data_IF_156567059031
#
_entry.id   IF_156567059031
#
_cell.length_a   1.000
_cell.length_b   1.000
_cell.length_c   1.000
_cell.angle_alpha   90.00
_cell.angle_beta   90.00
_cell.angle_gamma   90.00
#
_symmetry.space_group_name_H-M   'P 1'
#
loop_
_entity.id
_entity.type
_entity.pdbx_description
1 polymer ?
#
# COMPACT_ATOMS: atom_id res chain seq x y z
N UNK A 1 -2.39 -20.62 -1.64
CA UNK A 1 -2.21 -19.54 -0.41
C UNK A 1 -2.63 -18.64 -1.26
N UNK A 2 -2.56 -18.12 -3.01
CA UNK A 2 -3.48 -16.45 -3.53
C UNK A 2 -4.67 -16.61 -2.96
N UNK A 3 -5.23 -17.57 -2.94
CA UNK A 3 -7.05 -17.98 -3.16
C UNK A 3 -6.86 -16.71 -1.89
N UNK A 4 -6.30 -17.37 -0.33
CA UNK A 4 -6.47 -16.41 0.71
C UNK A 4 -6.33 -14.71 0.83
N UNK A 5 -5.07 -14.43 0.08
CA UNK A 5 -5.35 -13.19 -0.40
C UNK A 5 -5.91 -12.52 -1.33
N UNK A 6 -6.18 -13.32 -1.85
CA UNK A 6 -7.85 -12.91 -2.82
C UNK A 6 -8.98 -12.97 -2.96
N UNK A 7 -9.11 -13.92 -1.89
CA UNK A 7 -10.34 -13.75 -0.75
C UNK A 7 -10.46 -12.42 -0.30
N UNK A 8 -9.37 -12.23 0.65
CA UNK A 8 -9.75 -10.73 1.47
C UNK A 8 -9.60 -9.48 0.72
N UNK A 9 -8.66 -9.26 -0.68
CA UNK A 9 -9.50 -8.37 -1.42
C UNK A 9 -10.29 -8.46 -1.55
N UNK A 10 -11.03 -9.39 -2.21
CA UNK A 10 -12.40 -9.84 -3.05
C UNK A 10 -13.23 -9.17 -1.75
N UNK A 11 -12.82 -9.87 -0.66
CA UNK A 11 -13.88 -9.64 1.02
C UNK A 11 -13.95 -7.86 1.23
N UNK A 12 -12.82 -7.63 0.65
CA UNK A 12 -12.97 -5.92 0.74
C UNK A 12 -13.46 -5.41 -0.15
N UNK A 13 -13.49 -5.57 -1.30
CA UNK A 13 -13.79 -5.07 -2.45
C UNK A 13 -15.30 -5.15 -2.55
N UNK A 14 -15.75 -6.35 -1.83
CA UNK A 14 -17.27 -6.64 -1.96
C UNK A 14 -17.79 -5.88 -0.42
N UNK A 15 -16.86 -5.03 0.21
CA UNK A 15 -17.54 -4.55 1.37
C UNK A 15 -17.89 -3.21 0.72
N UNK A 16 -16.64 -2.80 0.46
CA UNK A 16 -17.00 -1.22 -0.56
C UNK A 16 -17.86 -1.50 -1.59
N UNK A 17 -18.00 -2.19 -2.14
CA UNK A 17 -19.27 -2.66 -3.14
C UNK A 17 -20.52 -2.57 -2.79
N UNK A 18 -20.57 -2.99 -1.47
CA UNK A 18 -21.89 -3.07 -0.82
C UNK A 18 -22.30 -1.78 -0.50
N UNK A 19 -21.65 -1.11 0.45
CA UNK A 19 -21.22 0.10 1.04
C UNK A 19 -21.91 1.01 -0.04
N UNK A 20 -20.77 1.43 -1.22
CA UNK A 20 -21.33 2.22 -2.14
C UNK A 20 -23.12 2.15 -3.00
N UNK A 21 -23.44 0.53 -2.81
CA UNK A 21 -24.79 -0.03 -3.04
C UNK A 21 -25.82 0.97 -2.97
N UNK A 22 -25.51 0.35 -0.79
CA UNK A 22 -26.11 1.32 0.08
C UNK A 22 -26.29 2.79 -0.05
N UNK A 23 -24.94 2.93 -0.18
CA UNK A 23 -25.55 4.77 0.11
C UNK A 23 -26.14 5.10 -1.35
N UNK A 24 -25.92 4.82 -2.76
CA UNK A 24 -26.76 5.12 -3.81
C UNK A 24 -28.10 5.07 -3.32
N UNK A 25 -28.21 3.67 -3.15
CA UNK A 25 -30.01 3.77 -2.83
C UNK A 25 -30.39 4.21 -1.89
N UNK A 26 -29.97 4.76 -0.68
CA UNK A 26 -30.30 5.63 0.30
C UNK A 26 -30.47 6.83 -0.32
N UNK A 27 -29.80 7.81 -1.07
CA UNK A 27 -29.90 8.65 -1.50
C UNK A 27 -30.64 8.76 -2.84
N UNK A 28 -30.74 7.74 -3.54
CA UNK A 28 -31.68 7.86 -5.24
C UNK A 28 -32.76 7.27 -5.12
N UNK A 29 -32.88 5.87 -4.55
CA UNK A 29 -34.42 5.33 -4.38
C UNK A 29 -35.23 5.45 -2.98
N UNK A 30 -34.45 6.02 -1.85
CA UNK A 30 -35.12 6.64 -0.93
C UNK A 30 -35.23 8.17 -0.32
N UNK A 31 -34.81 8.53 -1.34
CA UNK A 31 -34.59 9.81 -1.04
C UNK A 31 -33.92 10.53 0.48
N UNK A 32 -32.88 9.52 1.11
CA UNK A 32 -32.17 10.08 2.44
C UNK A 32 -32.09 11.57 2.38
N UNK A 33 -31.55 11.91 3.85
CA UNK A 33 -30.70 13.23 3.96
C UNK A 33 -29.45 13.12 3.35
N UNK A 34 -28.55 13.95 3.15
CA UNK A 34 -27.21 13.85 2.98
C UNK A 34 -26.33 13.17 4.53
N UNK A 35 -27.16 13.95 5.74
CA UNK A 35 -26.34 14.17 6.74
C UNK A 35 -26.79 12.59 7.13
N UNK A 36 -27.48 11.76 6.65
CA UNK A 36 -27.53 10.33 7.11
C UNK A 36 -26.79 9.79 6.58
N UNK A 37 -26.30 9.85 5.44
CA UNK A 37 -25.60 8.94 4.26
C UNK A 37 -24.22 9.55 4.35
N UNK A 38 -23.54 11.05 5.06
CA UNK A 38 -22.79 11.30 5.78
C UNK A 38 -21.42 10.33 6.41
N UNK A 39 -21.88 9.69 7.24
CA UNK A 39 -20.83 8.61 8.17
C UNK A 39 -21.12 7.51 7.44
N UNK A 40 -21.67 7.09 6.65
CA UNK A 40 -21.44 5.51 5.57
C UNK A 40 -19.98 6.18 4.07
N UNK A 41 -20.64 7.13 4.36
CA UNK A 41 -19.31 7.98 3.28
C UNK A 41 -17.91 7.81 4.05
N UNK A 42 -17.83 8.45 5.84
CA UNK A 42 -16.92 8.05 6.23
C UNK A 42 -16.01 6.30 6.55
N UNK A 43 -17.24 5.27 6.82
CA UNK A 43 -16.55 4.38 6.74
C UNK A 43 -16.41 3.85 5.65
N UNK A 44 -16.58 4.10 4.48
CA UNK A 44 -16.41 3.88 3.36
C UNK A 44 -14.53 4.39 2.99
N UNK A 45 -14.14 5.43 3.69
CA UNK A 45 -13.04 6.17 3.72
C UNK A 45 -12.29 5.78 4.87
N UNK A 46 -12.55 4.45 5.43
CA UNK A 46 -11.96 4.12 6.84
C UNK A 46 -11.62 2.13 6.04
N UNK A 47 -12.46 2.15 5.02
CA UNK A 47 -12.56 0.68 4.46
C UNK A 47 -11.42 1.08 3.20
N UNK A 48 -10.90 2.07 2.86
CA UNK A 48 -9.95 2.35 1.55
C UNK A 48 -8.68 1.85 2.19
N UNK A 49 -7.58 1.51 1.63
CA UNK A 49 -6.08 0.70 2.36
C UNK A 49 -5.89 1.87 2.18
N UNK A 50 -5.37 2.31 3.98
CA UNK A 50 -4.76 3.82 4.17
C UNK A 50 -3.46 3.75 3.55
N UNK A 51 -2.74 4.52 3.44
CA UNK A 51 -1.54 4.47 2.77
C UNK A 51 -0.60 5.26 4.03
N UNK A 52 -0.58 4.36 5.06
CA UNK A 52 -0.10 4.79 6.27
C UNK A 52 1.61 4.71 6.05
N UNK A 53 2.11 4.44 5.15
CA UNK A 53 3.69 4.45 4.58
C UNK A 53 4.30 5.30 3.70
N UNK A 54 3.41 6.46 3.27
CA UNK A 54 3.62 7.36 2.69
C UNK A 54 4.73 8.57 3.50
N UNK A 55 4.43 8.88 4.40
CA UNK A 55 5.78 9.75 5.52
C UNK A 55 6.80 9.24 5.55
N UNK A 56 7.17 7.57 5.61
CA UNK A 56 8.45 7.62 5.55
C UNK A 56 9.45 8.25 5.12
N UNK A 57 10.67 8.89 5.46
CA UNK A 57 11.93 9.75 5.16
C UNK A 57 12.32 8.84 3.50
N UNK A 58 12.96 9.42 2.70
CA UNK A 58 14.08 8.94 1.82
C UNK A 58 15.09 8.55 3.07
N UNK A 59 15.88 9.14 3.53
CA UNK A 59 16.72 8.91 4.37
C UNK A 59 16.93 8.10 5.48
N UNK A 60 15.94 7.71 5.79
CA UNK A 60 15.24 6.22 6.37
C UNK A 60 15.76 5.10 5.65
N UNK A 61 14.71 5.44 4.73
CA UNK A 61 15.06 4.29 3.73
C UNK A 61 16.36 3.78 3.02
N UNK A 62 17.27 5.14 3.04
CA UNK A 62 18.22 4.99 2.33
C UNK A 62 19.27 3.88 3.14
N UNK A 63 19.07 4.18 4.38
CA UNK A 63 19.39 3.59 5.98
C UNK A 63 19.25 2.39 5.67
N UNK A 64 18.33 1.93 5.54
CA UNK A 64 17.75 -0.01 5.23
C UNK A 64 18.23 -0.01 4.13
N UNK A 65 18.42 0.34 3.21
CA UNK A 65 18.73 -0.08 1.73
C UNK A 65 20.24 -0.34 2.14
N UNK A 66 21.00 0.86 2.33
CA UNK A 66 22.11 0.47 2.56
C UNK A 66 23.16 -0.62 3.45
N UNK A 67 22.09 -1.35 4.40
CA UNK A 67 23.18 -2.10 4.92
C UNK A 67 22.96 -3.35 3.77
N UNK A 68 22.03 -3.74 3.17
CA UNK A 68 22.10 -4.90 1.82
C UNK A 68 22.43 -4.53 0.96
N UNK A 69 22.52 -3.29 0.59
CA UNK A 69 23.49 -2.73 -0.89
C UNK A 69 24.69 -2.02 -0.58
N UNK A 70 25.80 -1.94 0.11
CA UNK A 70 27.28 -1.55 0.44
C UNK A 70 27.29 -0.16 -0.59
N UNK A 71 27.34 -0.40 -2.01
CA UNK A 71 27.40 0.45 -2.70
C UNK A 71 26.03 1.65 -2.95
N UNK A 72 25.47 1.48 -2.74
CA UNK A 72 23.89 2.28 -2.79
C UNK A 72 23.80 3.80 -2.92
N UNK A 73 24.91 4.17 -1.85
CA UNK A 73 25.16 5.69 -1.78
C UNK A 73 26.24 5.92 -2.86
N UNK A 74 26.65 5.12 -3.64
CA UNK A 74 27.47 5.36 -4.79
C UNK A 74 26.91 5.85 -5.81
N UNK A 75 27.66 6.80 -6.71
CA UNK A 75 27.08 7.08 -7.44
C UNK A 75 27.39 5.68 -8.83
N UNK A 76 26.42 6.06 -9.72
CA UNK A 76 26.49 4.49 -10.90
C UNK A 76 27.88 5.00 -11.47
N UNK A 77 28.89 3.96 -11.49
CA UNK A 77 29.68 3.92 -12.42
C UNK A 77 29.96 2.50 -13.38
N UNK A 78 29.50 2.69 -14.83
CA UNK A 78 29.51 1.99 -15.82
C UNK A 78 30.75 1.22 -16.49
N UNK A 79 31.83 1.85 -16.01
CA UNK A 79 33.14 1.14 -16.32
C UNK A 79 33.24 -0.25 -14.84
N UNK A 80 32.47 0.02 -13.64
CA UNK A 80 32.93 -0.77 -12.68
C UNK A 80 31.64 -1.29 -12.21
N UNK A 81 30.54 -0.89 -12.50
CA UNK A 81 29.34 -1.70 -12.68
C UNK A 81 29.31 -1.49 -11.11
N UNK A 82 29.03 -0.58 -10.39
CA UNK A 82 28.40 -0.37 -8.89
C UNK A 82 28.13 1.31 -8.81
N UNK A 83 27.42 0.89 -7.75
CA UNK A 83 26.07 2.10 -7.42
C UNK A 83 25.28 2.18 -7.99
N UNK A 84 24.56 3.14 -7.92
CA UNK A 84 22.98 3.30 -8.45
C UNK A 84 22.70 5.01 -8.87
N UNK A 85 22.20 5.16 -10.27
CA UNK A 85 21.38 5.89 -10.53
C UNK A 85 20.71 6.63 -9.34
N UNK A 86 20.28 8.27 -9.18
CA UNK A 86 19.18 8.79 -9.14
C UNK A 86 17.52 8.00 -9.31
N UNK A 87 17.61 7.43 -10.73
CA UNK A 87 16.62 7.08 -11.09
C UNK A 87 16.29 5.53 -10.32
N UNK A 88 17.30 4.70 -10.63
CA UNK A 88 17.30 3.58 -9.65
C UNK A 88 17.52 3.45 -7.79
N UNK A 89 17.80 4.18 -7.62
CA UNK A 89 17.64 5.02 -6.02
C UNK A 89 16.02 5.05 -5.32
N UNK A 90 15.43 5.85 -6.71
CA UNK A 90 13.99 6.31 -6.20
C UNK A 90 13.13 5.30 -6.71
N UNK A 91 13.69 4.35 -7.80
CA UNK A 91 12.61 2.56 -7.87
C UNK A 91 12.92 1.73 -6.91
N UNK A 92 13.86 1.77 -6.44
CA UNK A 92 14.38 1.01 -5.58
C UNK A 92 13.65 1.42 -3.83
N UNK A 93 13.47 2.69 -3.44
CA UNK A 93 12.95 3.33 -2.67
C UNK A 93 11.29 2.66 -2.46
N UNK A 94 10.79 3.28 -4.12
CA UNK A 94 9.51 3.15 -4.46
C UNK A 94 9.04 1.75 -4.24
N UNK A 95 9.98 0.62 -4.74
CA UNK A 95 10.21 -0.62 -4.41
C UNK A 95 9.36 -0.95 -2.90
N UNK A 96 10.50 -0.70 -2.04
CA UNK A 96 10.21 -0.99 -0.90
C UNK A 96 8.93 -0.21 -0.33
N UNK A 97 8.83 0.55 -0.51
CA UNK A 97 7.58 1.48 0.03
C UNK A 97 6.22 0.41 -0.22
N UNK A 98 6.03 -0.32 -1.38
CA UNK A 98 5.24 -0.90 -2.43
C UNK A 98 5.10 -2.07 -1.08
N UNK A 99 6.12 -2.81 -1.09
CA UNK A 99 6.28 -4.14 -0.25
C UNK A 99 6.02 -3.76 0.99
N UNK A 100 6.47 -2.52 1.80
CA UNK A 100 5.66 -2.38 3.29
C UNK A 100 4.19 -2.41 3.24
N UNK A 101 3.87 -1.41 2.01
CA UNK A 101 2.10 -1.43 1.65
C UNK A 101 1.52 -2.69 1.58
N UNK A 102 2.46 -3.58 0.95
CA UNK A 102 1.95 -5.15 0.98
C UNK A 102 1.84 -5.88 2.43
N UNK A 103 3.30 -5.28 3.20
CA UNK A 103 3.02 -6.14 4.36
C UNK A 103 2.03 -5.43 5.50
N UNK A 104 1.79 -4.13 5.51
CA UNK A 104 0.65 -3.44 6.22
C UNK A 104 -0.68 -4.04 6.04
N UNK A 105 -0.84 -4.87 4.84
CA UNK A 105 -2.41 -4.81 4.23
C UNK A 105 -2.51 -5.88 4.52
N UNK A 106 -1.41 -6.85 5.12
CA UNK A 106 -1.27 -8.46 5.04
C UNK A 106 -1.58 -9.39 3.65
N UNK A 107 -1.14 -7.99 2.58
CA UNK A 107 -1.24 -9.11 1.12
C UNK A 107 -0.23 -9.96 1.18
N UNK A 108 1.07 -10.42 1.98
CA UNK A 108 2.29 -11.26 1.42
C UNK A 108 1.59 -12.30 2.52
N UNK A 109 1.65 -13.66 1.92
CA UNK A 109 1.58 -15.03 2.32
C UNK A 109 2.37 -15.04 3.87
N UNK A 110 2.06 -15.38 4.90
CA UNK A 110 2.63 -15.50 5.83
C UNK A 110 3.85 -16.47 5.68
N UNK A 111 4.04 -17.24 4.59
CA UNK A 111 5.32 -18.20 4.45
C UNK A 111 6.26 -17.53 3.79
N UNK A 112 6.18 -16.32 3.61
CA UNK A 112 7.36 -15.58 2.77
C UNK A 112 7.91 -14.27 4.06
N UNK A 113 7.13 -14.49 5.48
CA UNK A 113 7.32 -13.54 6.17
C UNK A 113 9.01 -14.46 6.93
N UNK A 114 10.06 -14.27 7.00
CA UNK A 114 11.09 -14.68 8.32
C UNK A 114 10.95 -14.71 9.78
N UNK A 115 9.92 -15.57 10.26
CA UNK A 115 9.90 -15.82 11.52
C UNK A 115 10.89 -15.27 12.56
N UNK A 116 10.72 -14.01 12.85
CA UNK A 116 11.93 -13.38 13.76
C UNK A 116 12.11 -14.10 15.39
#
# INVERSE_FOLDING_TARGET
>A
MEKANQVNREAIDNKQRYLLWLIQRMLYKYGESKDLVEPLYGILECLKPKPYILDIPDTDLDRVIAKYYIDFNLESSDDFRIGFSEDQRKELRQCVKALIVDVVNKNIPKDNLIKG
#
